data_IF_974356859244
#
_entry.id   IF_974356859244
#
_cell.length_a   1.000
_cell.length_b   1.000
_cell.length_c   1.000
_cell.angle_alpha   90.00
_cell.angle_beta   90.00
_cell.angle_gamma   90.00
#
_symmetry.space_group_name_H-M   'P 1'
#
loop_
_entity.id
_entity.type
_entity.pdbx_description
1 polymer ?
#
# COMPACT_ATOMS: atom_id res chain seq x y z
N UNK A 1 -1.15 5.81 15.59
CA UNK A 1 -2.10 4.50 14.21
C UNK A 1 -2.13 3.33 14.54
N UNK A 2 -2.85 2.32 13.99
CA UNK A 2 -3.37 0.91 13.91
C UNK A 2 -1.35 0.36 14.26
N UNK A 3 -1.61 -0.63 14.98
CA UNK A 3 -0.54 -1.49 15.11
C UNK A 3 -0.34 -2.48 13.86
N UNK A 4 -0.25 -1.67 12.81
CA UNK A 4 -0.67 -2.18 10.89
C UNK A 4 0.83 -1.28 11.02
N UNK A 5 1.68 -1.76 9.73
CA UNK A 5 2.35 -1.04 9.07
C UNK A 5 2.56 -1.38 7.76
N UNK A 6 3.12 -0.04 7.12
CA UNK A 6 3.10 -0.59 5.25
C UNK A 6 4.43 0.01 4.63
N UNK A 7 5.27 -0.90 3.70
CA UNK A 7 6.11 -0.61 3.17
C UNK A 7 5.55 -0.51 1.62
N UNK A 8 6.33 0.86 1.04
CA UNK A 8 5.71 0.65 -0.60
C UNK A 8 7.11 0.97 -1.10
N UNK A 9 6.91 0.38 -2.33
CA UNK A 9 8.00 0.23 -3.34
C UNK A 9 7.78 0.84 -4.68
N UNK A 10 9.05 1.29 -5.28
CA UNK A 10 8.90 1.39 -7.05
C UNK A 10 9.91 0.02 -7.61
N UNK A 11 8.98 -0.82 -8.01
CA UNK A 11 9.73 -1.49 -8.86
C UNK A 11 9.42 -0.91 -10.72
N UNK A 12 10.70 -0.90 -11.50
CA UNK A 12 10.91 -0.54 -12.46
C UNK A 12 10.70 0.75 -13.33
N UNK A 13 10.30 1.46 -12.30
CA UNK A 13 9.61 3.01 -12.45
C UNK A 13 8.41 2.98 -13.08
N UNK A 14 7.31 1.88 -13.05
CA UNK A 14 6.60 1.49 -13.30
C UNK A 14 5.36 0.99 -12.54
N UNK A 15 5.75 0.45 -11.59
CA UNK A 15 4.89 -0.27 -10.64
C UNK A 15 5.02 0.03 -9.19
N UNK A 16 4.32 0.33 -8.43
CA UNK A 16 4.10 0.30 -6.82
C UNK A 16 4.13 -0.94 -6.14
N UNK A 17 4.83 -1.22 -5.42
CA UNK A 17 4.25 -2.46 -4.51
C UNK A 17 3.67 -2.32 -3.19
N UNK A 18 3.22 -2.66 -3.17
CA UNK A 18 2.68 -2.76 -1.38
C UNK A 18 2.92 -3.78 -0.73
N UNK A 19 3.39 -3.69 -0.01
CA UNK A 19 3.51 -4.41 1.18
C UNK A 19 2.74 -4.26 2.78
N UNK A 20 1.18 -4.96 3.60
CA UNK A 20 0.99 -4.39 4.58
C UNK A 20 1.24 -5.38 5.77
N UNK A 21 1.91 -5.26 6.98
CA UNK A 21 2.21 -6.00 7.91
C UNK A 21 0.98 -5.98 8.79
N UNK A 22 0.18 -6.62 9.58
CA UNK A 22 -0.72 -7.09 10.06
C UNK A 22 -0.47 -7.52 11.58
N UNK A 23 0.02 -6.56 12.49
CA UNK A 23 0.57 -7.30 13.76
C UNK A 23 -0.86 -8.21 14.84
N UNK A 24 -2.05 -7.57 14.64
CA UNK A 24 -2.50 -8.12 15.65
C UNK A 24 -3.76 -8.95 15.32
N UNK A 25 -4.55 -8.93 14.23
CA UNK A 25 -5.72 -9.14 13.58
C UNK A 25 -5.93 -10.87 13.03
N UNK A 26 -4.56 -11.67 13.11
CA UNK A 26 -5.59 -13.06 13.07
C UNK A 26 -4.23 -13.78 13.62
N UNK A 27 -4.71 -14.83 14.20
CA UNK A 27 -4.10 -16.00 14.93
C UNK A 27 -3.74 -16.93 13.87
N UNK A 28 -2.57 -16.30 12.59
CA UNK A 28 -2.35 -17.25 11.45
C UNK A 28 -1.12 -17.77 12.42
N UNK A 29 -0.91 -19.22 11.86
CA UNK A 29 0.50 -19.70 12.00
C UNK A 29 1.87 -19.51 11.42
N UNK A 30 1.36 -18.36 10.64
CA UNK A 30 2.65 -17.66 9.73
C UNK A 30 1.98 -16.43 9.14
N UNK A 31 3.08 -15.40 9.77
CA UNK A 31 2.62 -14.27 9.31
C UNK A 31 3.26 -13.38 7.98
N UNK A 32 2.46 -13.83 6.83
CA UNK A 32 2.99 -13.36 5.77
C UNK A 32 2.58 -12.05 5.64
N UNK A 33 3.46 -11.13 5.06
CA UNK A 33 2.38 -9.38 4.48
C UNK A 33 1.45 -9.62 3.58
N UNK A 34 0.15 -9.14 3.52
CA UNK A 34 -0.55 -9.04 2.32
C UNK A 34 0.27 -8.02 0.85
N UNK A 35 0.88 -8.64 0.10
CA UNK A 35 1.42 -7.90 -1.38
C UNK A 35 0.39 -7.28 -2.48
N UNK A 36 0.65 -6.54 -2.42
CA UNK A 36 -0.28 -6.28 -4.03
C UNK A 36 0.91 -5.30 -4.75
N UNK A 37 0.62 -5.50 -6.22
CA UNK A 37 1.61 -4.35 -7.07
C UNK A 37 0.41 -3.85 -7.96
N UNK A 38 1.04 -2.84 -8.26
CA UNK A 38 -0.16 -2.17 -8.73
C UNK A 38 0.34 -0.54 -9.73
N UNK A 39 0.72 -1.13 -11.26
CA UNK A 39 0.81 -0.26 -12.38
C UNK A 39 0.52 1.14 -12.24
N UNK A 40 1.50 2.09 -12.01
CA UNK A 40 1.62 3.69 -12.23
C UNK A 40 -0.34 4.53 -12.80
N UNK A 41 -0.36 3.95 -13.82
CA UNK A 41 -1.16 4.26 -15.01
C UNK A 41 -2.50 3.99 -14.42
N UNK A 42 -2.39 2.54 -14.16
CA UNK A 42 -3.90 2.25 -13.40
C UNK A 42 -4.41 2.23 -11.73
N UNK A 43 -3.98 3.53 -11.08
CA UNK A 43 -4.18 3.98 -10.14
C UNK A 43 -5.34 3.12 -9.57
N UNK A 44 -6.62 4.08 -10.54
CA UNK A 44 -7.78 3.49 -10.08
C UNK A 44 -8.27 2.25 -9.77
N UNK A 45 -7.79 1.43 -10.83
CA UNK A 45 -8.07 0.03 -10.16
C UNK A 45 -7.15 -0.44 -9.07
N UNK A 46 -5.94 -0.13 -8.62
CA UNK A 46 -5.73 -0.55 -7.57
C UNK A 46 -5.98 0.23 -6.22
N UNK A 47 -6.96 1.24 -6.36
CA UNK A 47 -7.71 2.03 -5.23
C UNK A 47 -8.86 0.54 -5.19
N UNK A 48 -9.53 0.42 -6.22
CA UNK A 48 -10.60 -0.31 -6.00
C UNK A 48 -10.56 -1.61 -5.39
N UNK A 49 -8.89 -2.33 -5.92
CA UNK A 49 -8.65 -3.19 -5.05
C UNK A 49 -8.27 -3.65 -3.67
N UNK A 50 -7.79 -2.22 -3.37
CA UNK A 50 -7.61 -2.20 -1.56
C UNK A 50 -8.81 -2.35 -1.55
N UNK A 51 -10.22 -1.92 -2.06
CA UNK A 51 -11.37 -1.32 -0.96
C UNK A 51 -11.75 -2.24 -1.15
N UNK A 52 -11.30 -3.39 -2.06
CA UNK A 52 -12.30 -5.22 -2.17
C UNK A 52 -11.51 -5.49 -0.97
N UNK A 53 -10.19 -5.30 -0.76
CA UNK A 53 -9.42 -6.41 0.12
C UNK A 53 -9.73 -6.11 2.10
N UNK A 54 -10.07 -7.11 2.75
CA UNK A 54 -11.32 -7.19 3.70
C UNK A 54 -10.17 -7.31 4.60
N UNK A 55 -8.43 -7.35 4.68
CA UNK A 55 -7.82 -6.97 5.60
C UNK A 55 -7.41 -5.56 5.87
N UNK A 56 -8.08 -4.49 4.77
CA UNK A 56 -7.79 -2.99 4.78
C UNK A 56 -9.34 -2.39 5.28
N UNK A 57 -10.11 -3.39 5.62
CA UNK A 57 -11.35 -2.61 5.70
C UNK A 57 -10.95 -2.72 7.02
N UNK A 58 -10.31 -3.53 8.25
CA UNK A 58 -10.00 -3.74 9.65
C UNK A 58 -9.52 -2.14 9.83
N UNK A 59 -8.85 -1.53 8.71
CA UNK A 59 -7.61 -0.41 9.59
C UNK A 59 -8.39 0.84 9.58
N UNK A 60 -8.64 1.48 10.50
CA UNK A 60 -8.74 2.76 10.73
C UNK A 60 -8.82 3.57 9.96
N UNK A 61 -9.92 4.30 9.67
CA UNK A 61 -9.42 5.65 8.20
C UNK A 61 -8.59 6.46 8.22
N UNK A 62 -7.99 6.75 9.31
CA UNK A 62 -6.57 7.71 9.50
C UNK A 62 -5.59 6.52 8.95
N UNK A 63 -4.91 5.48 8.71
CA UNK A 63 -4.62 4.35 8.53
C UNK A 63 -4.93 4.09 6.96
N UNK A 64 -6.06 4.27 6.26
CA UNK A 64 -6.37 4.25 4.90
C UNK A 64 -6.11 5.53 4.59
N UNK A 65 -5.86 6.53 4.85
CA UNK A 65 -5.80 7.52 4.23
C UNK A 65 -4.62 7.84 4.06
N UNK A 66 -3.52 6.94 5.20
CA UNK A 66 -1.59 7.44 5.24
C UNK A 66 -1.23 6.03 3.60
N UNK A 67 -2.31 5.19 3.77
CA UNK A 67 -1.88 4.19 2.77
C UNK A 67 -1.94 4.96 1.56
N UNK A 68 -3.07 5.86 1.22
CA UNK A 68 -3.74 6.44 -0.34
C UNK A 68 -2.85 7.75 -0.51
N UNK A 69 -1.90 8.18 0.64
CA UNK A 69 -1.29 9.04 0.61
C UNK A 69 0.57 8.78 0.09
N UNK A 70 1.02 7.36 0.65
CA UNK A 70 2.07 7.03 0.07
C UNK A 70 1.93 6.18 -1.41
N UNK A 71 0.81 5.90 -1.94
CA UNK A 71 0.45 5.15 -3.21
C UNK A 71 0.45 6.15 -3.98
N UNK A 72 0.24 7.38 -3.83
CA UNK A 72 -0.06 8.24 -4.23
C UNK A 72 1.32 9.62 -4.60
N UNK A 73 1.94 9.48 -3.48
CA UNK A 73 3.67 9.65 -3.66
C UNK A 73 4.49 9.13 -4.63
N UNK A 74 3.84 8.18 -4.41
CA UNK A 74 4.95 6.90 -5.00
C UNK A 74 4.44 7.10 -6.90
N UNK A 75 3.44 7.41 -6.44
CA UNK A 75 2.65 7.54 -8.43
C UNK A 75 3.77 8.49 -8.55
N UNK A 76 3.29 10.23 -7.92
CA UNK A 76 3.86 11.50 -8.48
C UNK A 76 5.49 11.19 -8.76
N UNK A 77 6.28 10.59 -7.93
CA UNK A 77 7.82 10.01 -7.84
C UNK A 77 7.67 9.68 -9.23
N UNK A 78 6.94 8.44 -9.64
CA UNK A 78 7.07 7.54 -11.20
C UNK A 78 6.63 8.74 -12.29
N UNK A 79 5.65 9.66 -11.96
CA UNK A 79 5.56 10.42 -13.27
C UNK A 79 6.39 11.30 -13.28
N UNK A 80 6.72 11.94 -12.23
CA UNK A 80 8.07 13.24 -12.47
C UNK A 80 9.55 12.49 -12.51
N UNK A 81 9.31 10.74 -13.05
CA UNK A 81 11.29 10.77 -12.85
C UNK A 81 11.86 10.95 -11.68
N UNK A 82 11.14 11.29 -10.46
CA UNK A 82 11.99 11.33 -9.04
C UNK A 82 11.82 9.77 -8.02
N UNK A 83 12.85 9.97 -7.44
CA UNK A 83 13.06 8.98 -6.65
C UNK A 83 12.04 8.98 -5.29
N UNK A 84 11.15 7.69 -5.10
CA UNK A 84 10.34 7.75 -4.20
C UNK A 84 11.47 7.57 -2.53
N UNK A 85 10.73 7.97 -1.89
CA UNK A 85 11.78 8.09 -0.27
C UNK A 85 10.03 7.64 0.57
N UNK A 86 10.05 6.96 1.08
CA UNK A 86 8.96 6.79 2.31
C UNK A 86 9.00 7.19 4.20
N UNK A 87 8.44 8.16 4.71
CA UNK A 87 9.04 8.78 5.78
C UNK A 87 7.70 7.63 6.76
#
# INVERSE_FOLDING_TARGET
>A
MDCSYLIVRIEDKKNIELHCFFLNTVRLKYRYPTCMTIHADKLNDGFHLVSLCNRFNILSTSHKLYIGIEIFKACLAIKLDQTYVQE
#
